data_IF_191526689737
#
_entry.id   IF_191526689737
#
_cell.length_a   1.000
_cell.length_b   1.000
_cell.length_c   1.000
_cell.angle_alpha   90.00
_cell.angle_beta   90.00
_cell.angle_gamma   90.00
#
_symmetry.space_group_name_H-M   'P 1'
#
loop_
_entity.id
_entity.type
_entity.pdbx_description
1 polymer ?
#
# COMPACT_ATOMS: atom_id res chain seq x y z
N UNK A 1 56.69 4.62 7.23
CA UNK A 1 55.87 4.88 8.53
C UNK A 1 54.53 4.03 7.79
N UNK A 2 53.42 3.90 8.79
CA UNK A 2 52.19 2.81 8.01
C UNK A 2 51.75 3.42 6.98
N UNK A 3 51.44 2.73 6.38
CA UNK A 3 49.80 3.14 4.98
C UNK A 3 48.86 2.93 5.96
N UNK A 4 48.13 4.18 6.06
CA UNK A 4 46.60 4.25 6.50
C UNK A 4 45.99 3.25 5.12
N UNK A 5 45.06 2.59 6.15
CA UNK A 5 43.91 1.41 5.10
C UNK A 5 42.62 1.99 5.09
N UNK A 6 42.94 2.46 3.42
CA UNK A 6 41.59 3.56 3.65
C UNK A 6 40.39 2.23 2.94
N UNK A 7 40.17 0.92 3.43
CA UNK A 7 39.38 0.54 2.96
C UNK A 7 38.55 0.01 4.42
N UNK A 8 38.78 0.66 5.35
CA UNK A 8 37.58 0.87 6.90
C UNK A 8 36.74 2.39 6.68
N UNK A 9 37.32 3.22 5.36
CA UNK A 9 36.44 4.74 5.26
C UNK A 9 34.93 3.96 4.02
N UNK A 10 35.47 2.85 3.37
CA UNK A 10 34.54 2.71 2.15
C UNK A 10 33.52 1.55 2.65
N UNK A 11 33.85 0.86 3.70
CA UNK A 11 33.11 0.13 4.27
C UNK A 11 31.75 0.96 5.00
N UNK A 12 32.15 2.09 5.45
CA UNK A 12 31.11 3.15 6.19
C UNK A 12 30.13 3.66 5.37
N UNK A 13 30.80 3.95 3.74
CA UNK A 13 30.13 4.38 3.04
C UNK A 13 29.30 3.28 2.09
N UNK A 14 29.79 2.14 1.67
CA UNK A 14 29.10 1.04 0.99
C UNK A 14 27.91 0.55 2.22
N UNK A 15 27.76 0.71 3.19
CA UNK A 15 26.73 0.60 4.02
C UNK A 15 25.30 1.69 3.67
N UNK A 16 25.35 2.42 3.53
CA UNK A 16 24.80 3.96 2.91
C UNK A 16 23.62 3.20 1.73
N UNK A 17 24.23 1.97 1.11
CA UNK A 17 23.59 1.73 -0.49
C UNK A 17 22.44 0.80 -0.76
N UNK A 18 22.33 0.20 0.63
CA UNK A 18 21.15 -0.54 0.66
C UNK A 18 19.29 -0.33 1.56
N UNK A 19 19.58 1.12 1.37
CA UNK A 19 18.40 1.68 1.74
C UNK A 19 17.91 2.72 0.50
N UNK A 20 17.71 2.89 -0.64
CA UNK A 20 17.07 3.92 -2.01
C UNK A 20 15.98 2.80 -2.09
N UNK A 21 15.01 2.90 -1.31
CA UNK A 21 13.66 2.84 -1.94
C UNK A 21 13.46 4.09 -1.57
N UNK A 22 12.41 4.96 -2.33
CA UNK A 22 12.34 6.92 -2.21
C UNK A 22 13.41 7.34 -2.37
N UNK A 23 13.98 7.99 -3.88
CA UNK A 23 14.46 9.12 -3.96
C UNK A 23 13.19 9.77 -3.62
N UNK A 24 12.57 10.50 -2.70
CA UNK A 24 11.88 11.86 -2.69
C UNK A 24 12.72 12.50 -3.13
N UNK A 25 11.63 13.33 -4.24
CA UNK A 25 12.41 14.59 -4.94
C UNK A 25 12.04 15.77 -3.28
N UNK A 26 12.99 15.54 -2.73
CA UNK A 26 13.21 16.78 -1.76
C UNK A 26 13.51 17.69 -2.09
N UNK A 27 12.64 18.41 -3.39
CA UNK A 27 12.73 19.58 -3.33
C UNK A 27 12.95 20.39 -1.51
N UNK A 28 13.64 21.19 -1.76
CA UNK A 28 13.97 21.63 -0.01
C UNK A 28 12.61 22.46 0.44
N UNK A 29 12.03 22.09 0.54
CA UNK A 29 10.58 22.76 0.92
C UNK A 29 11.25 22.58 2.85
N UNK A 30 11.04 24.09 3.00
CA UNK A 30 11.46 24.26 4.95
C UNK A 30 10.29 22.93 5.88
N UNK A 31 10.61 21.86 6.37
CA UNK A 31 9.88 21.30 6.92
C UNK A 31 8.87 22.21 8.00
N UNK A 32 7.71 22.68 7.54
CA UNK A 32 6.96 23.19 8.99
C UNK A 32 6.92 22.36 9.51
N UNK A 33 7.43 22.94 11.20
CA UNK A 33 6.75 22.68 12.40
C UNK A 33 5.53 21.92 12.45
N UNK A 34 4.46 22.12 11.55
CA UNK A 34 3.76 22.59 11.67
C UNK A 34 2.40 21.09 11.39
N UNK A 35 2.05 20.94 12.58
CA UNK A 35 1.39 19.62 13.30
C UNK A 35 -0.18 19.99 12.85
N UNK A 36 -0.91 19.06 11.67
CA UNK A 36 -2.39 18.95 11.70
C UNK A 36 -2.96 18.18 12.96
N UNK A 37 -4.02 18.39 13.94
CA UNK A 37 -4.76 17.65 14.41
C UNK A 37 -6.55 17.40 14.20
N UNK A 38 -6.94 16.44 15.05
CA UNK A 38 -8.20 16.76 15.28
C UNK A 38 -8.85 18.20 15.08
N UNK A 39 -8.34 18.92 16.21
CA UNK A 39 -9.02 20.09 16.84
C UNK A 39 -9.03 21.31 15.48
N UNK A 40 -8.80 21.02 14.25
CA UNK A 40 -8.04 21.82 13.15
C UNK A 40 -8.80 21.70 12.61
N UNK A 41 -10.14 20.47 12.91
CA UNK A 41 -11.26 20.58 11.16
C UNK A 41 -12.44 20.46 11.90
N UNK A 42 -13.86 20.65 11.57
CA UNK A 42 -14.81 20.36 11.65
C UNK A 42 -15.41 19.16 11.06
N UNK A 43 -15.86 18.19 11.72
CA UNK A 43 -17.08 17.29 11.18
C UNK A 43 -18.42 17.68 11.53
N UNK A 44 -18.99 16.36 10.64
CA UNK A 44 -20.48 15.83 10.43
C UNK A 44 -20.71 14.67 11.87
N UNK A 45 -22.08 15.15 11.88
CA UNK A 45 -22.68 13.89 12.84
C UNK A 45 -22.45 12.79 12.42
N UNK A 46 -21.58 11.78 11.65
CA UNK A 46 -21.40 10.63 11.42
C UNK A 46 -19.51 10.64 11.41
N UNK A 47 -19.02 11.94 11.68
CA UNK A 47 -17.60 11.67 11.92
C UNK A 47 -16.50 11.91 10.95
N UNK A 48 -17.50 12.86 10.13
CA UNK A 48 -16.56 12.88 8.46
C UNK A 48 -16.26 14.24 8.78
N UNK A 49 -14.85 14.77 8.26
CA UNK A 49 -14.35 15.86 8.15
C UNK A 49 -15.18 16.60 7.15
N UNK A 50 -15.28 17.84 7.34
CA UNK A 50 -16.31 18.51 6.64
C UNK A 50 -15.88 19.99 6.59
N UNK A 51 -14.79 20.16 6.85
CA UNK A 51 -14.22 21.64 6.97
C UNK A 51 -13.02 22.06 7.69
N UNK A 52 -12.56 23.65 7.45
CA UNK A 52 -11.75 23.81 8.86
C UNK A 52 -12.26 24.74 9.78
N UNK A 53 -11.48 23.95 10.86
CA UNK A 53 -12.24 24.59 12.25
C UNK A 53 -11.48 25.97 12.19
N UNK A 54 -11.63 27.00 13.34
CA UNK A 54 -11.07 28.52 13.30
C UNK A 54 -9.82 28.35 13.71
N UNK A 55 -9.20 26.83 14.05
CA UNK A 55 -7.70 26.45 14.46
C UNK A 55 -7.42 26.53 12.98
N UNK A 56 -8.11 25.08 12.30
CA UNK A 56 -7.43 25.18 11.05
C UNK A 56 -7.23 26.18 9.93
N UNK A 57 -8.28 27.17 10.09
CA UNK A 57 -8.13 28.59 9.75
C UNK A 57 -6.59 29.08 9.68
N UNK A 58 -6.67 29.52 11.38
CA UNK A 58 -5.40 29.97 11.62
C UNK A 58 -4.28 28.99 11.29
N UNK A 59 -4.62 28.04 11.07
CA UNK A 59 -3.08 27.45 10.60
C UNK A 59 -2.85 27.04 9.16
N UNK A 60 -4.04 27.63 8.49
CA UNK A 60 -3.99 27.57 7.03
C UNK A 60 -2.81 28.37 6.24
N UNK A 61 -3.44 29.60 7.33
CA UNK A 61 -2.54 30.81 7.01
C UNK A 61 -0.57 30.41 7.34
N UNK A 62 -0.17 29.61 7.84
CA UNK A 62 1.21 28.94 8.45
C UNK A 62 1.79 28.21 7.51
N UNK A 63 1.09 27.63 6.31
CA UNK A 63 1.48 26.18 5.60
C UNK A 63 0.39 26.38 5.02
N UNK A 64 1.36 25.59 3.61
CA UNK A 64 0.53 24.91 1.87
C UNK A 64 1.09 23.51 2.15
N UNK A 65 1.10 22.91 3.49
CA UNK A 65 0.83 21.47 3.40
C UNK A 65 -0.25 21.16 4.15
N UNK A 66 -1.22 20.31 4.05
CA UNK A 66 -2.12 19.70 4.65
C UNK A 66 -1.89 18.29 4.69
N UNK A 67 -2.26 18.06 6.00
CA UNK A 67 -2.17 16.90 6.29
C UNK A 67 -3.70 16.53 7.01
N UNK A 68 -4.12 15.50 7.00
CA UNK A 68 -5.30 15.21 7.20
C UNK A 68 -4.97 14.14 8.39
N UNK A 69 -5.50 14.32 9.80
CA UNK A 69 -5.38 13.01 10.88
C UNK A 69 -5.23 11.66 10.40
N UNK A 70 -4.46 10.43 11.25
CA UNK A 70 -4.61 8.96 11.10
C UNK A 70 -5.97 9.03 11.91
N UNK A 71 -6.86 7.86 11.48
CA UNK A 71 -7.76 7.95 11.92
C UNK A 71 -9.30 8.23 10.97
N UNK A 72 -9.27 9.45 10.40
CA UNK A 72 -10.35 9.99 9.60
C UNK A 72 -10.76 8.83 8.58
N UNK A 73 -11.73 8.71 8.81
CA UNK A 73 -12.65 7.64 8.02
C UNK A 73 -13.14 8.43 6.03
N UNK A 74 -13.65 9.95 6.57
CA UNK A 74 -14.00 10.33 4.95
C UNK A 74 -13.45 11.64 5.07
N UNK A 75 -13.28 12.66 4.06
CA UNK A 75 -12.91 14.09 4.06
C UNK A 75 -14.17 13.95 2.99
N UNK A 76 -15.44 15.11 3.43
CA UNK A 76 -16.47 15.42 2.28
C UNK A 76 -15.99 16.93 2.02
N UNK A 77 -16.49 17.54 1.27
CA UNK A 77 -16.22 18.73 0.51
C UNK A 77 -17.23 19.75 1.01
N UNK A 78 -17.08 20.90 -0.01
CA UNK A 78 -17.83 22.28 -0.18
C UNK A 78 -19.39 22.19 0.50
N UNK A 79 -20.32 21.18 -0.64
CA UNK A 79 -21.39 21.06 -0.54
C UNK A 79 -22.12 20.15 1.07
N UNK A 80 -20.90 20.02 1.73
CA UNK A 80 -21.63 19.39 3.12
C UNK A 80 -22.70 20.32 3.38
N UNK A 81 -24.02 19.70 3.52
CA UNK A 81 -25.41 20.71 4.40
C UNK A 81 -24.84 20.66 5.89
N UNK A 82 -24.18 19.93 6.12
CA UNK A 82 -24.09 19.84 7.49
C UNK A 82 -23.31 21.27 8.18
N UNK A 83 -22.59 22.14 7.72
CA UNK A 83 -22.31 23.63 7.63
C UNK A 83 -22.78 24.41 7.08
N UNK A 84 -24.15 24.05 6.36
CA UNK A 84 -24.79 24.81 5.22
C UNK A 84 -24.87 26.79 5.80
N UNK A 85 -25.21 27.12 7.29
CA UNK A 85 -25.59 27.73 8.32
C UNK A 85 -24.08 28.68 8.60
N UNK A 86 -22.87 27.89 8.31
CA UNK A 86 -21.98 28.86 8.52
C UNK A 86 -21.41 30.24 7.64
N UNK A 87 -21.51 31.29 8.52
CA UNK A 87 -21.27 32.47 7.62
C UNK A 87 -19.82 32.34 6.74
N UNK A 88 -18.93 31.59 7.73
CA UNK A 88 -17.56 31.29 6.75
C UNK A 88 -17.41 30.24 6.20
N UNK A 89 -18.74 29.88 5.78
CA UNK A 89 -18.35 27.86 5.50
C UNK A 89 -17.30 28.31 4.08
N UNK A 90 -17.17 29.33 2.75
CA UNK A 90 -16.72 29.05 2.08
C UNK A 90 -15.05 29.65 2.67
N UNK A 91 -14.40 29.93 3.68
CA UNK A 91 -13.40 30.40 3.50
C UNK A 91 -12.72 28.79 4.59
N UNK A 92 -13.48 28.03 5.33
CA UNK A 92 -13.24 26.88 5.75
C UNK A 92 -13.42 25.68 4.84
N UNK A 93 -13.42 26.20 3.42
CA UNK A 93 -13.02 24.99 2.39
C UNK A 93 -11.54 24.60 2.46
N UNK A 94 -11.58 23.17 2.09
CA UNK A 94 -9.93 23.19 1.49
C UNK A 94 -10.03 23.31 0.17
N UNK A 95 -10.31 23.67 -0.68
CA UNK A 95 -10.82 24.11 -2.10
C UNK A 95 -10.70 25.16 -2.44
N UNK A 96 -11.55 26.13 -2.98
CA UNK A 96 -11.71 27.18 -3.42
C UNK A 96 -10.73 28.29 -3.54
N UNK A 97 -9.95 28.45 -4.22
CA UNK A 97 -9.14 29.73 -4.02
C UNK A 97 -7.70 29.48 -2.98
N UNK A 98 -8.23 27.76 -2.46
CA UNK A 98 -6.68 27.62 -1.78
C UNK A 98 -5.78 27.30 -2.66
N UNK A 99 -4.46 27.43 -2.24
CA UNK A 99 -2.86 26.70 -2.61
C UNK A 99 -2.44 25.81 -1.75
N UNK A 100 -2.37 24.51 -2.26
CA UNK A 100 -1.40 23.73 -1.72
C UNK A 100 -0.10 23.28 -1.92
N UNK A 101 0.98 23.41 -1.47
CA UNK A 101 2.23 22.79 -1.74
C UNK A 101 2.27 21.04 -2.34
N UNK A 102 1.39 20.59 -1.07
CA UNK A 102 1.21 19.23 -0.46
C UNK A 102 -0.33 18.50 0.20
N UNK A 103 -0.53 18.22 -0.38
CA UNK A 103 -2.20 17.16 -0.03
C UNK A 103 -1.69 15.64 0.49
N UNK A 104 -1.75 15.83 2.08
CA UNK A 104 -1.48 14.40 2.70
C UNK A 104 -2.99 13.68 2.96
N UNK A 105 -3.23 12.91 2.13
CA UNK A 105 -4.58 11.92 2.36
C UNK A 105 -4.13 10.95 3.27
N UNK A 106 -4.39 10.83 4.49
CA UNK A 106 -4.00 9.20 5.11
C UNK A 106 -4.92 7.73 4.85
N UNK A 107 -4.04 6.59 5.31
CA UNK A 107 -4.45 5.34 4.56
C UNK A 107 -5.45 4.81 5.28
N UNK A 108 -6.10 5.81 6.60
CA UNK A 108 -7.33 5.50 7.03
C UNK A 108 -8.92 5.81 6.31
N UNK A 109 -8.37 6.77 5.45
CA UNK A 109 -9.63 7.12 4.59
C UNK A 109 -9.85 6.60 3.28
N UNK A 110 -10.76 6.02 3.61
CA UNK A 110 -11.73 5.24 2.71
C UNK A 110 -12.61 5.79 1.59
N UNK A 111 -13.06 7.10 1.82
CA UNK A 111 -13.84 8.21 0.77
C UNK A 111 -13.51 9.50 0.79
N UNK A 112 -13.56 9.99 -0.29
CA UNK A 112 -12.96 11.44 -0.41
C UNK A 112 -14.32 11.96 -1.20
N UNK A 113 -15.31 12.44 -0.44
CA UNK A 113 -16.68 13.17 -0.88
C UNK A 113 -16.52 14.30 -2.02
N UNK A 114 -17.78 14.44 -2.38
CA UNK A 114 -17.98 15.17 -3.34
C UNK A 114 -17.87 16.86 -3.15
N UNK A 115 -16.71 17.06 -4.16
CA UNK A 115 -16.22 18.56 -4.47
C UNK A 115 -15.20 18.79 -2.90
N UNK A 116 -14.26 17.68 -2.43
CA UNK A 116 -13.17 18.03 -1.32
C UNK A 116 -12.12 18.90 -1.59
N UNK A 117 -11.54 19.06 -2.97
CA UNK A 117 -10.57 20.24 -3.64
C UNK A 117 -11.44 20.48 -4.21
N UNK A 118 -12.33 21.04 -4.17
CA UNK A 118 -12.70 21.60 -5.69
C UNK A 118 -12.09 23.03 -5.53
N UNK A 119 -11.69 23.62 -7.06
CA UNK A 119 -11.05 24.17 -7.32
C UNK A 119 -9.52 24.85 -6.34
N UNK A 120 -8.62 23.58 -5.47
CA UNK A 120 -7.80 23.79 -5.06
C UNK A 120 -6.43 23.97 -6.14
N UNK A 121 -5.49 24.98 -5.68
CA UNK A 121 -4.28 24.45 -6.56
C UNK A 121 -3.48 23.41 -5.74
N UNK A 122 -3.17 22.58 -6.39
CA UNK A 122 -2.67 21.74 -5.62
C UNK A 122 -1.78 20.91 -6.59
N UNK A 123 0.00 21.42 -6.21
CA UNK A 123 1.16 20.36 -6.53
C UNK A 123 1.37 19.20 -5.95
N UNK A 124 1.39 18.58 -5.16
CA UNK A 124 1.51 17.23 -4.92
C UNK A 124 0.09 16.71 -3.91
N UNK A 125 -0.13 15.51 -4.20
CA UNK A 125 -1.34 14.80 -3.99
C UNK A 125 -0.87 13.60 -3.29
N UNK A 126 -1.32 13.20 -2.14
CA UNK A 126 -1.16 11.56 -1.62
C UNK A 126 -2.26 11.05 -1.32
N UNK A 127 -2.40 10.22 -2.50
CA UNK A 127 -4.27 9.74 -1.97
C UNK A 127 -4.03 8.79 -1.02
N UNK A 128 -5.09 7.92 -0.22
CA UNK A 128 -4.77 7.14 0.97
C UNK A 128 -4.56 5.98 -0.29
N UNK A 129 -3.95 4.70 0.34
CA UNK A 129 -3.37 3.69 -0.05
C UNK A 129 -5.00 2.78 -0.12
N UNK A 130 -5.85 3.17 1.04
CA UNK A 130 -7.33 2.15 0.93
C UNK A 130 -8.48 3.29 0.59
N UNK A 131 -8.15 3.76 0.09
CA UNK A 131 -9.39 4.89 -1.05
C UNK A 131 -10.26 4.10 -1.57
N UNK A 132 -11.47 3.35 -1.42
CA UNK A 132 -12.24 3.26 -2.73
C UNK A 132 -13.22 4.12 -2.86
N UNK A 133 -13.07 5.08 -3.03
CA UNK A 133 -14.36 5.93 -3.86
C UNK A 133 -13.93 7.32 -3.64
N UNK A 134 -14.29 7.92 -4.95
CA UNK A 134 -13.81 9.45 -5.38
C UNK A 134 -15.06 10.10 -5.70
N UNK A 135 -15.21 10.83 -5.18
CA UNK A 135 -16.55 11.44 -5.21
C UNK A 135 -16.28 12.82 -6.44
N UNK A 136 -17.92 13.31 -6.97
CA UNK A 136 -17.93 13.72 -7.94
C UNK A 136 -17.74 15.07 -7.75
N UNK A 137 -16.51 16.29 -8.58
CA UNK A 137 -15.54 17.33 -9.07
C UNK A 137 -14.38 16.98 -7.97
N UNK A 138 -13.83 16.02 -6.75
CA UNK A 138 -13.23 15.98 -6.01
C UNK A 138 -12.02 16.64 -5.97
N UNK A 139 -11.72 16.90 -7.23
CA UNK A 139 -10.39 17.49 -7.95
C UNK A 139 -10.52 18.30 -9.60
N UNK A 140 -11.71 18.73 -9.16
CA UNK A 140 -12.35 19.43 -10.07
C UNK A 140 -10.96 20.85 -10.54
N UNK A 141 -10.53 20.66 -11.27
CA UNK A 141 -9.89 22.30 -11.15
C UNK A 141 -8.97 22.52 -10.65
N UNK A 142 -7.92 21.40 -10.18
CA UNK A 142 -6.47 21.24 -8.84
C UNK A 142 -5.80 21.82 -9.56
N UNK A 143 -5.86 22.36 -11.01
CA UNK A 143 -3.96 21.57 -11.67
C UNK A 143 -3.05 21.07 -11.40
N UNK A 144 -3.66 19.81 -11.09
CA UNK A 144 -2.59 18.75 -11.08
C UNK A 144 -2.16 18.28 -12.02
N UNK A 145 -0.73 17.85 -12.00
CA UNK A 145 0.20 17.37 -13.24
C UNK A 145 0.43 15.65 -13.13
N UNK A 146 0.06 15.00 -12.07
CA UNK A 146 0.11 13.72 -11.75
C UNK A 146 -0.68 13.65 -10.83
N UNK A 147 -1.76 12.10 -10.73
CA UNK A 147 -1.67 11.69 -9.54
C UNK A 147 -1.93 10.19 -9.65
N UNK A 148 -1.14 9.15 -8.51
CA UNK A 148 -1.08 7.71 -8.82
C UNK A 148 -2.78 7.31 -8.14
N UNK A 149 -3.34 6.52 -8.57
CA UNK A 149 -4.46 6.03 -8.17
C UNK A 149 -4.21 4.60 -7.37
N UNK A 150 -5.09 4.51 -5.89
CA UNK A 150 -4.69 3.44 -5.42
C UNK A 150 -5.31 2.57 -6.22
N UNK A 151 -4.92 0.90 -5.94
CA UNK A 151 -4.82 -0.11 -5.82
C UNK A 151 -6.32 -0.75 -5.38
N UNK A 152 -7.17 0.07 -4.42
CA UNK A 152 -8.29 -0.25 -3.49
C UNK A 152 -9.47 0.45 -4.54
N UNK A 153 -9.27 1.50 -5.00
CA UNK A 153 -9.87 2.15 -5.86
C UNK A 153 -10.68 1.57 -6.87
N UNK A 154 -12.51 1.80 -6.18
CA UNK A 154 -13.66 1.38 -6.82
C UNK A 154 -14.00 2.05 -7.80
N UNK A 155 -14.77 3.39 -7.49
CA UNK A 155 -15.71 4.26 -7.92
C UNK A 155 -14.86 6.20 -8.17
N UNK A 156 -14.77 6.52 -9.26
CA UNK A 156 -14.29 7.44 -9.77
C UNK A 156 -15.55 8.25 -10.43
N UNK A 157 -16.18 8.77 -9.78
CA UNK A 157 -17.21 9.89 -9.95
C UNK A 157 -17.04 10.89 -10.92
N UNK A 158 -18.24 11.44 -11.26
CA UNK A 158 -18.22 12.15 -12.15
C UNK A 158 -17.23 13.76 -12.55
N UNK A 159 -16.61 14.07 -13.34
CA UNK A 159 -15.82 15.02 -13.55
C UNK A 159 -14.66 15.36 -12.29
N UNK A 160 -13.93 14.54 -11.35
CA UNK A 160 -13.56 14.11 -10.31
C UNK A 160 -12.42 14.91 -10.37
N UNK A 161 -11.80 14.30 -11.77
CA UNK A 161 -10.43 14.99 -11.88
C UNK A 161 -10.35 16.17 -13.41
N UNK A 162 -11.98 16.28 -13.71
CA UNK A 162 -12.04 17.65 -15.22
C UNK A 162 -11.08 18.92 -14.90
N UNK A 163 -10.56 19.20 -15.76
CA UNK A 163 -9.75 20.87 -15.91
C UNK A 163 -8.51 20.42 -15.03
N UNK A 164 -8.28 19.51 -15.39
CA UNK A 164 -6.51 19.53 -14.38
C UNK A 164 -5.30 19.68 -15.05
N UNK A 165 -4.19 19.25 -15.37
CA UNK A 165 -2.68 19.27 -16.51
C UNK A 165 -2.37 17.47 -16.45
N UNK A 166 -3.12 16.58 -16.24
CA UNK A 166 -2.57 15.19 -16.10
C UNK A 166 -2.46 14.91 -17.05
N UNK A 167 -0.85 14.55 -17.33
CA UNK A 167 -0.05 14.27 -18.47
C UNK A 167 -0.49 12.62 -18.66
N UNK A 168 -0.40 11.40 -17.71
CA UNK A 168 -1.10 10.37 -17.97
C UNK A 168 -1.88 9.79 -17.05
N UNK A 169 -2.46 8.84 -17.04
CA UNK A 169 -3.08 7.66 -16.41
C UNK A 169 -3.14 6.91 -16.64
N UNK A 170 -2.78 5.79 -15.08
CA UNK A 170 -3.07 4.45 -14.87
C UNK A 170 -4.20 4.24 -14.57
N UNK A 171 -5.63 3.74 -14.90
CA UNK A 171 -6.81 3.06 -14.41
C UNK A 171 -6.39 1.68 -13.22
N UNK A 172 -6.60 1.68 -12.07
CA UNK A 172 -6.28 0.59 -11.81
C UNK A 172 -7.01 -0.77 -11.71
N UNK A 173 -6.85 -1.99 -11.75
CA UNK A 173 -7.82 -3.02 -12.13
C UNK A 173 -9.10 -3.05 -10.88
N UNK A 174 -8.94 -2.87 -9.77
CA UNK A 174 -9.90 -2.70 -9.46
C UNK A 174 -11.29 -1.66 -9.65
N UNK A 175 -10.91 -0.98 -10.23
CA UNK A 175 -11.89 0.58 -10.63
C UNK A 175 -12.90 -0.44 -11.44
N UNK A 176 -14.14 0.05 -10.98
CA UNK A 176 -15.34 -0.35 -11.58
C UNK A 176 -16.15 0.16 -12.40
N UNK A 177 -16.23 1.50 -12.04
CA UNK A 177 -16.82 2.63 -12.28
C UNK A 177 -16.36 4.09 -12.80
N UNK A 178 -16.44 4.27 -14.08
CA UNK A 178 -15.40 5.72 -14.56
C UNK A 178 -16.75 6.38 -14.77
N UNK A 179 -17.29 7.68 -14.01
CA UNK A 179 -18.06 8.25 -14.58
C UNK A 179 -18.04 9.36 -15.62
N UNK A 180 -19.00 10.12 -16.18
CA UNK A 180 -19.27 11.22 -17.22
C UNK A 180 -17.84 12.21 -16.95
N UNK A 181 -17.14 12.54 -17.79
CA UNK A 181 -16.01 13.56 -17.65
C UNK A 181 -15.20 13.63 -16.57
N UNK A 182 -14.81 12.46 -15.66
CA UNK A 182 -14.05 12.13 -15.05
C UNK A 182 -12.41 12.75 -15.10
N UNK A 183 -12.47 12.74 -16.58
CA UNK A 183 -11.24 12.83 -16.87
C UNK A 183 -10.63 13.93 -17.80
N UNK A 184 -12.22 14.39 -18.19
CA UNK A 184 -12.08 15.89 -19.16
C UNK A 184 -11.46 16.46 -19.25
N UNK A 185 -10.93 17.48 -20.14
CA UNK A 185 -9.99 18.70 -20.02
C UNK A 185 -8.74 18.34 -19.28
N UNK A 186 -8.13 17.59 -19.61
CA UNK A 186 -6.61 17.37 -19.00
C UNK A 186 -5.37 17.44 -20.34
N UNK A 187 -4.43 17.19 -20.37
CA UNK A 187 -3.27 16.94 -21.08
C UNK A 187 -2.35 15.51 -21.43
N UNK A 188 -3.77 14.45 -21.32
CA UNK A 188 -3.50 13.08 -21.30
C UNK A 188 -2.90 12.84 -23.05
N UNK A 189 -2.10 12.72 -22.83
CA UNK A 189 -1.58 11.66 -23.97
C UNK A 189 -1.52 10.76 -23.77
N UNK A 190 -1.76 9.92 -22.62
CA UNK A 190 -1.51 8.60 -22.28
C UNK A 190 -2.69 7.82 -21.11
N UNK A 191 -3.43 7.11 -21.36
CA UNK A 191 -4.37 6.46 -20.77
C UNK A 191 -4.37 4.79 -20.98
N UNK A 192 -3.84 4.43 -19.38
CA UNK A 192 -3.93 3.05 -19.44
C UNK A 192 -4.94 2.56 -18.73
N UNK A 193 -5.62 1.54 -19.12
CA UNK A 193 -6.80 0.71 -18.26
C UNK A 193 -6.59 -0.86 -17.88
N UNK A 194 -6.28 -0.96 -16.80
CA UNK A 194 -5.46 -1.88 -16.06
C UNK A 194 -6.96 -3.44 -16.42
N UNK A 195 -7.99 -3.04 -16.22
CA UNK A 195 -8.96 -3.69 -15.25
C UNK A 195 -10.07 -3.52 -17.16
N UNK A 196 -11.73 -3.68 -16.74
CA UNK A 196 -12.75 -3.46 -17.29
C UNK A 196 -13.78 -3.01 -16.36
N UNK A 197 -13.48 -1.29 -16.28
CA UNK A 197 -14.44 -0.33 -15.86
C UNK A 197 -15.55 -0.70 -16.61
N UNK A 198 -16.92 -0.36 -15.85
CA UNK A 198 -18.14 0.48 -16.44
C UNK A 198 -17.74 1.86 -16.73
N UNK A 199 -17.15 1.99 -18.04
CA UNK A 199 -16.89 3.80 -18.76
C UNK A 199 -18.04 4.22 -19.10
N UNK A 200 -18.29 5.57 -18.57
CA UNK A 200 -19.83 6.27 -18.92
C UNK A 200 -19.19 6.58 -20.58
N UNK A 201 -20.33 6.79 -21.15
CA UNK A 201 -20.16 6.87 -22.58
C UNK A 201 -19.76 8.26 -23.06
N UNK A 202 -20.42 9.65 -21.88
CA UNK A 202 -20.03 11.07 -21.82
C UNK A 202 -18.55 11.33 -21.54
N UNK A 203 -17.72 10.91 -22.64
CA UNK A 203 -16.99 12.22 -22.67
C UNK A 203 -15.72 11.89 -21.41
N UNK A 204 -15.45 10.79 -20.84
CA UNK A 204 -14.85 10.40 -19.46
C UNK A 204 -13.48 10.92 -19.59
N UNK A 205 -12.56 10.77 -20.90
CA UNK A 205 -11.52 11.39 -21.42
C UNK A 205 -11.33 12.77 -22.62
N UNK A 206 -12.49 13.15 -22.70
CA UNK A 206 -12.40 14.08 -23.67
C UNK A 206 -11.95 15.06 -23.93
N UNK A 207 -11.75 16.14 -24.70
CA UNK A 207 -11.29 17.42 -24.94
C UNK A 207 -9.76 17.94 -24.60
N UNK A 208 -9.14 16.69 -24.69
CA UNK A 208 -7.90 16.98 -24.19
C UNK A 208 -6.88 17.76 -25.20
N UNK A 209 -5.97 18.61 -23.84
CA UNK A 209 -5.09 19.44 -24.80
C UNK A 209 -3.61 19.08 -24.73
N UNK A 210 -3.31 18.56 -25.65
CA UNK A 210 -1.79 18.07 -24.81
C UNK A 210 -0.97 19.10 -25.71
N UNK A 211 0.18 19.76 -25.00
CA UNK A 211 1.91 20.03 -25.95
C UNK A 211 2.81 19.10 -25.45
N UNK A 212 2.90 18.61 -26.57
CA UNK A 212 4.00 17.05 -26.18
C UNK A 212 5.28 17.60 -27.00
N UNK A 213 6.49 17.36 -26.09
CA UNK A 213 7.86 18.02 -26.73
C UNK A 213 8.86 16.97 -26.27
N UNK A 214 9.19 16.42 -27.41
CA UNK A 214 9.55 14.67 -27.25
C UNK A 214 11.30 15.08 -27.21
N UNK A 215 12.54 14.58 -26.02
CA UNK A 215 13.78 15.23 -25.92
C UNK A 215 14.46 14.31 -27.21
N UNK A 216 14.24 13.00 -27.30
CA UNK A 216 14.40 12.42 -28.27
C UNK A 216 13.69 11.78 -29.32
N UNK A 217 13.62 11.77 -30.71
CA UNK A 217 12.91 10.78 -31.66
C UNK A 217 13.70 9.06 -31.00
N UNK A 218 12.98 8.40 -31.66
CA UNK A 218 11.62 7.92 -31.72
C UNK A 218 10.44 8.54 -30.97
N UNK A 219 9.11 8.90 -31.04
CA UNK A 219 7.88 8.43 -30.64
C UNK A 219 7.71 6.90 -30.36
N UNK A 220 8.05 6.45 -29.31
CA UNK A 220 7.51 4.95 -29.13
C UNK A 220 6.10 4.80 -29.02
N UNK A 221 5.55 4.35 -29.86
CA UNK A 221 4.09 4.06 -30.23
C UNK A 221 3.27 3.13 -28.75
N UNK A 222 4.38 2.26 -27.92
CA UNK A 222 3.92 1.99 -26.98
C UNK A 222 3.10 2.90 -25.55
N UNK A 223 4.06 4.11 -25.56
CA UNK A 223 3.47 5.16 -24.34
C UNK A 223 3.16 6.02 -24.99
N UNK A 224 1.94 5.73 -25.90
CA UNK A 224 1.33 7.28 -26.33
C UNK A 224 0.14 6.16 -26.68
N UNK A 225 -1.56 7.08 -26.20
CA UNK A 225 -3.02 6.60 -26.16
C UNK A 225 -3.59 5.97 -25.48
N UNK A 226 -4.82 5.52 -25.96
CA UNK A 226 -5.39 4.72 -24.78
C UNK A 226 -4.88 3.23 -24.71
N UNK A 227 -4.73 2.50 -23.71
CA UNK A 227 -4.04 1.14 -24.35
C UNK A 227 -2.66 0.87 -25.15
N UNK A 228 -2.18 2.01 -25.84
CA UNK A 228 -1.27 2.14 -26.99
C UNK A 228 -1.94 2.13 -27.79
N UNK A 229 -3.52 2.14 -28.20
CA UNK A 229 -3.77 2.74 -29.31
C UNK A 229 -4.25 4.48 -29.83
N UNK A 230 -3.46 4.49 -31.15
CA UNK A 230 -3.47 6.43 -30.76
C UNK A 230 -4.67 6.91 -31.11
N UNK A 231 -5.59 6.33 -32.04
CA UNK A 231 -6.93 7.23 -32.69
C UNK A 231 -6.58 8.45 -33.07
N UNK A 232 -5.47 8.56 -34.19
CA UNK A 232 -5.52 9.32 -35.05
C UNK A 232 -6.47 9.80 -35.86
N UNK A 233 -7.11 10.89 -35.93
CA UNK A 233 -8.13 11.28 -37.54
C UNK A 233 -7.30 11.41 -38.46
N UNK A 234 -6.27 12.04 -38.89
CA UNK A 234 -5.14 12.50 -40.16
C UNK A 234 -4.30 12.55 -39.65
N UNK A 235 -2.93 12.79 -39.96
CA UNK A 235 -1.63 12.94 -40.21
C UNK A 235 -1.82 14.29 -40.60
N UNK A 236 -0.85 14.90 -40.02
CA UNK A 236 -1.37 16.83 -40.23
C UNK A 236 0.11 16.81 -41.85
N UNK A 237 0.33 17.60 -42.84
CA UNK A 237 1.09 17.90 -43.34
C UNK A 237 1.90 18.29 -42.60
N UNK A 238 3.75 18.07 -43.24
CA UNK A 238 4.82 18.41 -42.40
C UNK A 238 5.10 17.17 -41.81
N UNK A 239 4.15 16.00 -41.27
CA UNK A 239 4.56 15.14 -40.44
C UNK A 239 3.97 13.27 -41.73
N UNK A 240 5.18 13.19 -41.37
CA UNK A 240 4.96 11.34 -41.78
C UNK A 240 5.10 10.18 -40.48
N UNK A 241 4.59 9.32 -40.73
CA UNK A 241 4.33 8.14 -40.25
C UNK A 241 5.29 7.15 -41.05
N UNK A 242 6.83 6.87 -40.49
CA UNK A 242 7.38 5.64 -41.33
C UNK A 242 8.08 4.98 -40.35
N UNK A 243 8.38 3.43 -40.50
CA UNK A 243 8.90 2.33 -39.72
C UNK A 243 7.90 2.67 -38.50
N UNK A 244 6.82 2.92 -38.16
CA UNK A 244 7.09 3.13 -36.70
C UNK A 244 6.64 4.64 -36.05
N UNK A 245 7.54 5.60 -36.58
CA UNK A 245 7.77 6.59 -36.20
C UNK A 245 7.34 8.07 -36.97
N UNK A 246 7.13 8.73 -36.21
CA UNK A 246 6.91 10.24 -36.59
C UNK A 246 8.10 11.03 -36.87
N UNK A 247 8.20 11.43 -38.50
CA UNK A 247 9.58 11.70 -39.24
C UNK A 247 8.25 13.20 -39.48
N UNK A 248 9.18 14.44 -38.77
CA UNK A 248 8.94 15.80 -39.21
C UNK A 248 9.92 16.24 -40.39
N UNK A 249 8.84 17.24 -41.45
CA UNK A 249 9.40 17.62 -42.49
C UNK A 249 10.79 18.79 -42.23
N UNK A 250 12.04 18.57 -42.87
CA UNK A 250 12.86 19.98 -42.48
C UNK A 250 12.63 21.14 -41.80
N UNK A 251 11.36 21.68 -42.29
CA UNK A 251 11.21 23.05 -42.28
C UNK A 251 9.46 23.52 -40.96
N UNK A 252 9.94 21.73 -40.56
CA UNK A 252 8.32 22.14 -39.60
C UNK A 252 8.39 22.05 -38.27
N UNK A 253 8.07 22.87 -37.46
CA UNK A 253 8.87 23.50 -36.00
C UNK A 253 7.70 22.43 -35.05
N UNK A 254 6.12 22.17 -35.59
CA UNK A 254 5.45 21.62 -34.67
C UNK A 254 4.51 21.51 -35.75
N UNK A 255 3.30 20.59 -35.40
CA UNK A 255 2.44 19.87 -35.90
C UNK A 255 1.22 19.80 -34.98
N UNK A 256 -0.12 20.37 -35.43
CA UNK A 256 -1.09 19.93 -34.68
C UNK A 256 -2.27 18.88 -34.76
N UNK A 257 -2.31 17.54 -34.34
CA UNK A 257 -3.42 16.84 -35.17
C UNK A 257 -4.21 16.71 -33.81
N UNK A 258 -5.77 15.81 -34.81
CA UNK A 258 -6.63 15.44 -33.83
C UNK A 258 -6.88 13.82 -33.41
N UNK A 259 -7.09 13.45 -32.11
CA UNK A 259 -7.04 12.06 -31.93
C UNK A 259 -8.26 11.88 -31.94
N UNK A 260 -9.31 10.68 -31.87
CA UNK A 260 -10.59 10.41 -31.26
C UNK A 260 -10.26 8.49 -31.69
N UNK A 261 -11.00 8.19 -30.14
CA UNK A 261 -10.76 6.69 -30.11
C UNK A 261 -12.01 6.89 -29.32
N UNK A 262 -12.51 5.57 -29.91
CA UNK A 262 -13.99 4.47 -29.50
C UNK A 262 -15.42 5.49 -28.92
N UNK A 263 -15.31 6.11 -30.21
CA UNK A 263 -16.16 7.23 -30.00
C UNK A 263 -16.78 8.49 -29.43
N UNK A 264 -15.55 9.05 -29.46
CA UNK A 264 -15.33 10.53 -28.10
C UNK A 264 -14.99 9.95 -27.09
N UNK A 265 -14.95 8.22 -26.39
CA UNK A 265 -14.19 8.14 -25.32
C UNK A 265 -12.83 8.80 -24.97
N UNK A 266 -11.75 8.69 -25.91
CA UNK A 266 -10.37 9.57 -25.51
C UNK A 266 -10.42 10.19 -27.05
N UNK A 267 -10.72 11.63 -26.69
CA UNK A 267 -10.48 12.46 -27.77
C UNK A 267 -10.11 13.95 -27.41
N UNK A 268 -9.53 14.66 -28.50
CA UNK A 268 -8.42 15.74 -28.27
C UNK A 268 -7.55 16.23 -29.17
N UNK A 269 -6.78 17.12 -29.15
CA UNK A 269 -5.71 17.85 -29.90
C UNK A 269 -4.57 17.69 -29.09
N UNK A 270 -3.58 17.76 -30.23
CA UNK A 270 -2.26 17.44 -29.59
C UNK A 270 -1.53 18.26 -30.51
N UNK A 271 -0.54 19.25 -30.04
CA UNK A 271 0.90 19.83 -30.81
C UNK A 271 1.89 19.46 -30.87
N UNK A 272 2.58 18.63 -31.25
CA UNK A 272 3.81 17.84 -31.27
C UNK A 272 4.91 18.92 -32.15
N UNK A 273 6.01 18.93 -30.91
CA UNK A 273 7.08 19.39 -31.59
C UNK A 273 8.07 18.96 -32.03
N UNK A 274 8.84 19.20 -33.36
CA UNK A 274 10.09 18.59 -33.67
C UNK A 274 11.04 18.67 -33.06
N UNK A 275 11.40 17.53 -32.80
CA UNK A 275 13.03 17.04 -31.90
C UNK A 275 13.76 17.88 -32.74
N UNK A 276 14.07 18.19 -33.40
CA UNK A 276 15.60 17.99 -34.50
C UNK A 276 15.20 19.76 -34.27
N UNK A 277 14.68 20.28 -34.03
CA UNK A 277 14.64 21.89 -34.08
C UNK A 277 14.71 22.38 -32.25
N UNK A 278 14.40 21.34 -31.45
CA UNK A 278 14.15 21.76 -30.31
C UNK A 278 15.64 20.48 -28.89
N UNK A 279 16.40 19.82 -29.65
CA UNK A 279 17.27 19.18 -29.60
C UNK A 279 18.33 20.30 -29.60
N UNK A 280 18.56 20.72 -28.28
CA UNK A 280 19.71 22.05 -28.13
C UNK A 280 21.13 21.45 -28.69
N UNK A 281 21.62 21.87 -29.66
CA UNK A 281 22.88 21.43 -30.39
C UNK A 281 23.78 20.34 -29.86
N UNK A 282 23.75 19.03 -29.81
CA UNK A 282 24.14 17.95 -29.80
C UNK A 282 24.37 17.20 -30.99
N UNK A 283 24.27 17.72 -32.24
CA UNK A 283 25.29 17.30 -33.01
C UNK A 283 26.75 18.57 -32.91
N UNK A 284 27.26 18.21 -31.77
CA UNK A 284 28.40 18.06 -31.72
C UNK A 284 28.61 16.61 -32.70
N UNK A 285 29.56 17.34 -34.13
CA UNK A 285 30.47 16.31 -34.60
C UNK A 285 31.30 15.27 -33.44
N UNK A 286 30.60 14.22 -32.78
CA UNK A 286 31.21 13.52 -31.89
C UNK A 286 32.97 13.39 -32.55
N UNK A 287 33.83 13.93 -31.93
CA UNK A 287 35.52 13.54 -32.30
C UNK A 287 35.60 12.31 -32.11
N UNK A 288 36.61 11.93 -32.62
CA UNK A 288 36.72 10.30 -32.47
C UNK A 288 37.42 10.44 -30.86
N UNK A 289 37.82 11.09 -30.25
CA UNK A 289 37.80 11.40 -28.98
C UNK A 289 36.52 11.19 -27.97
N UNK A 290 35.75 11.74 -28.24
CA UNK A 290 33.79 11.86 -27.77
C UNK A 290 33.74 10.40 -27.82
N UNK A 291 34.15 9.72 -29.15
CA UNK A 291 33.69 8.32 -29.39
C UNK A 291 34.74 7.60 -28.17
N UNK A 292 36.09 7.42 -28.04
CA UNK A 292 36.61 6.65 -27.25
C UNK A 292 36.01 6.84 -25.59
N UNK A 293 35.63 8.27 -25.37
CA UNK A 293 35.62 8.28 -24.27
C UNK A 293 34.47 7.60 -23.48
N UNK A 294 33.34 7.58 -24.73
CA UNK A 294 32.04 6.87 -24.46
C UNK A 294 32.14 5.47 -24.62
N UNK A 295 33.03 5.04 -25.72
CA UNK A 295 33.71 3.49 -25.45
C UNK A 295 34.33 3.07 -24.42
N UNK A 296 35.11 3.67 -23.66
CA UNK A 296 35.82 3.48 -22.02
C UNK A 296 34.39 3.35 -21.32
N UNK A 297 33.63 4.53 -21.23
CA UNK A 297 32.58 4.35 -20.28
C UNK A 297 31.79 2.91 -20.40
N UNK A 298 31.19 2.26 -21.43
CA UNK A 298 30.86 1.26 -22.10
C UNK A 298 31.86 0.17 -21.54
N UNK A 299 32.65 0.61 -21.83
CA UNK A 299 33.30 -0.76 -20.93
C UNK A 299 33.60 -1.01 -19.55
N UNK A 300 34.04 0.14 -18.85
CA UNK A 300 33.43 0.17 -17.43
C UNK A 300 32.50 -0.36 -16.92
N UNK A 301 31.37 -0.05 -17.68
CA UNK A 301 30.09 0.00 -17.25
C UNK A 301 29.70 -1.64 -17.62
N UNK A 302 30.39 -2.54 -18.62
CA UNK A 302 30.34 -3.98 -19.22
C UNK A 302 30.77 -4.41 -17.70
N UNK A 303 32.32 -4.28 -17.89
CA UNK A 303 32.53 -4.74 -16.13
C UNK A 303 31.81 -4.43 -14.80
N UNK A 304 31.69 -3.65 -14.58
CA UNK A 304 30.68 -3.23 -13.45
C UNK A 304 29.16 -4.28 -13.82
N UNK A 305 28.82 -4.48 -14.88
CA UNK A 305 27.75 -5.36 -15.42
C UNK A 305 28.18 -6.96 -14.40
N UNK A 306 29.43 -7.04 -15.04
CA UNK A 306 29.65 -8.36 -14.93
C UNK A 306 30.27 -8.92 -13.62
N UNK A 307 30.71 -8.00 -13.00
CA UNK A 307 30.70 -8.24 -11.23
C UNK A 307 29.70 -8.40 -10.77
N UNK A 308 28.15 -7.37 -11.11
CA UNK A 308 27.17 -7.35 -10.32
C UNK A 308 26.69 -8.95 -10.58
N UNK A 309 26.67 -9.20 -12.03
CA UNK A 309 26.21 -10.99 -12.62
C UNK A 309 27.35 -11.98 -11.47
N UNK A 310 28.20 -11.99 -11.55
CA UNK A 310 29.17 -12.35 -10.31
C UNK A 310 28.32 -12.91 -8.91
N UNK A 311 28.43 -11.83 -8.11
CA UNK A 311 27.46 -10.88 -6.92
C UNK A 311 26.11 -11.70 -6.69
N UNK A 312 25.34 -11.94 -7.99
CA UNK A 312 23.78 -12.52 -7.76
C UNK A 312 24.53 -13.68 -7.97
N UNK A 313 25.31 -14.25 -8.55
CA UNK A 313 25.59 -15.66 -8.74
C UNK A 313 25.71 -16.29 -7.48
N UNK A 314 27.08 -15.81 -6.45
CA UNK A 314 27.30 -15.75 -5.15
C UNK A 314 25.86 -15.98 -4.07
N UNK A 315 24.82 -15.02 -4.61
CA UNK A 315 23.80 -14.97 -3.66
C UNK A 315 22.81 -15.77 -4.01
N UNK A 316 22.62 -16.48 -5.39
CA UNK A 316 21.77 -17.24 -5.22
C UNK A 316 22.16 -18.63 -5.11
N UNK A 317 23.52 -19.16 -4.82
CA UNK A 317 24.70 -20.43 -4.26
C UNK A 317 24.14 -20.19 -3.06
N UNK A 318 24.42 -18.98 -1.87
CA UNK A 318 24.24 -18.79 -0.95
C UNK A 318 22.86 -19.07 -0.44
N UNK A 319 21.57 -18.66 -1.33
CA UNK A 319 20.35 -18.86 -0.93
C UNK A 319 19.87 -20.34 -1.03
N UNK A 320 20.22 -21.40 -2.38
CA UNK A 320 20.48 -22.79 -2.15
C UNK A 320 20.81 -23.57 -0.86
N UNK A 321 21.94 -22.78 -0.49
CA UNK A 321 22.68 -23.55 0.70
C UNK A 321 22.17 -23.25 1.69
N UNK A 322 21.43 -22.23 2.14
CA UNK A 322 20.09 -21.84 3.12
C UNK A 322 18.89 -22.86 2.74
N UNK A 323 18.37 -22.79 2.14
CA UNK A 323 16.89 -23.64 1.76
C UNK A 323 17.22 -25.23 2.15
N UNK A 324 18.79 -25.25 2.09
CA UNK A 324 18.85 -26.79 2.31
C UNK A 324 18.55 -26.92 3.94
N UNK A 325 19.17 -26.04 4.36
CA UNK A 325 19.14 -25.74 5.79
C UNK A 325 18.24 -25.92 6.15
N UNK A 326 17.04 -25.00 5.89
CA UNK A 326 15.61 -24.57 5.89
C UNK A 326 14.81 -25.97 6.55
N UNK A 327 14.94 -27.20 5.15
CA UNK A 327 14.76 -28.16 4.93
C UNK A 327 15.26 -28.92 5.58
N UNK A 328 16.59 -29.36 6.01
CA UNK A 328 17.00 -30.47 7.55
C UNK A 328 15.96 -29.90 8.45
N UNK A 329 16.11 -28.33 9.01
CA UNK A 329 15.06 -28.13 9.92
C UNK A 329 14.22 -28.12 10.31
N UNK A 330 13.31 -28.63 8.83
CA UNK A 330 11.75 -28.79 8.66
C UNK A 330 11.63 -30.67 9.02
N UNK A 331 13.00 -31.36 8.59
CA UNK A 331 12.03 -32.91 8.93
C UNK A 331 13.05 -32.78 10.72
N UNK A 332 13.94 -32.00 10.97
CA UNK A 332 14.18 -32.20 12.18
C UNK A 332 12.83 -31.90 13.23
N UNK A 333 12.35 -30.82 12.97
CA UNK A 333 10.93 -30.30 13.71
C UNK A 333 10.20 -31.35 13.42
N UNK A 334 9.71 -31.68 12.40
CA UNK A 334 8.67 -32.88 12.05
C UNK A 334 9.10 -34.09 13.43
N UNK A 335 9.94 -35.24 13.18
CA UNK A 335 10.84 -35.81 14.19
C UNK A 335 10.34 -35.25 15.50
N UNK A 336 10.56 -34.20 15.84
CA UNK A 336 10.24 -33.78 17.19
C UNK A 336 9.07 -33.90 17.48
N UNK A 337 7.84 -33.12 16.75
CA UNK A 337 6.16 -33.56 16.54
C UNK A 337 6.27 -34.53 17.07
N UNK A 338 6.59 -36.07 16.22
CA UNK A 338 6.16 -37.24 16.44
C UNK A 338 6.51 -38.07 17.42
N UNK A 339 7.26 -37.23 17.85
CA UNK A 339 8.18 -37.94 19.78
C UNK A 339 7.49 -37.13 20.87
N UNK A 340 6.49 -35.81 20.74
CA UNK A 340 6.27 -35.57 21.57
C UNK A 340 4.74 -35.97 21.48
N UNK A 341 4.05 -36.04 20.11
CA UNK A 341 2.41 -37.10 20.40
C UNK A 341 2.78 -38.27 21.12
N UNK A 342 4.12 -39.04 20.63
CA UNK A 342 4.01 -40.29 20.97
C UNK A 342 4.30 -40.39 22.87
N UNK A 343 5.19 -39.38 23.66
CA UNK A 343 4.89 -39.49 24.67
C UNK A 343 4.07 -38.72 25.13
N UNK A 344 2.73 -37.84 24.38
CA UNK A 344 1.84 -37.54 25.25
C UNK A 344 1.02 -38.85 25.42
N UNK A 345 0.48 -39.70 24.29
CA UNK A 345 0.25 -41.06 25.03
C UNK A 345 0.70 -42.04 25.63
N UNK A 346 1.46 -41.88 25.84
CA UNK A 346 2.51 -42.62 26.52
C UNK A 346 1.99 -42.30 28.08
N UNK A 347 2.21 -40.85 28.06
CA UNK A 347 1.57 -40.23 29.73
C UNK A 347 -0.09 -40.78 29.74
N UNK A 348 -0.28 -40.55 28.82
CA UNK A 348 -1.99 -40.43 28.67
C UNK A 348 -2.74 -42.26 29.47
N UNK A 349 -1.41 -43.40 29.03
CA UNK A 349 -1.77 -44.51 29.61
C UNK A 349 -1.42 -45.00 30.38
N UNK A 350 -0.10 -43.94 30.96
CA UNK A 350 0.37 -44.11 32.52
C UNK A 350 -1.00 -43.28 33.57
N UNK A 351 -1.03 -42.14 33.60
CA UNK A 351 -2.35 -41.56 33.94
C UNK A 351 -3.74 -42.31 34.11
N UNK A 352 -4.15 -43.53 33.79
CA UNK A 352 -4.98 -44.26 33.11
C UNK A 352 -4.37 -45.33 34.14
N UNK A 353 -3.44 -45.74 34.20
CA UNK A 353 -2.86 -47.48 35.30
C UNK A 353 -2.94 -46.72 36.49
N UNK A 354 -2.90 -45.20 36.78
CA UNK A 354 -2.44 -44.68 37.70
C UNK A 354 -4.19 -45.18 38.51
N UNK A 355 -4.80 -43.92 38.30
CA UNK A 355 -6.56 -44.41 38.34
C UNK A 355 -6.81 -45.64 38.61
N UNK A 356 -7.13 -46.37 37.80
CA UNK A 356 -7.36 -47.57 37.96
C UNK A 356 -6.88 -48.61 39.40
N UNK A 357 -5.37 -48.24 39.17
CA UNK A 357 -4.73 -48.53 40.69
C UNK A 357 -5.17 -47.54 42.04
N UNK A 358 -5.34 -46.53 41.96
CA UNK A 358 -6.43 -45.68 43.06
C UNK A 358 -7.56 -46.06 43.02
N UNK A 359 -8.57 -46.21 42.12
CA UNK A 359 -10.01 -47.22 42.31
C UNK A 359 -9.55 -48.46 42.84
N UNK A 360 -8.32 -49.50 42.67
CA UNK A 360 -8.75 -50.38 43.18
C UNK A 360 -7.85 -50.37 44.86
N UNK A 361 -7.39 -50.03 45.51
CA UNK A 361 -6.77 -49.01 46.98
C UNK A 361 -8.18 -48.58 47.44
N UNK A 362 -8.97 -48.05 46.81
CA UNK A 362 -10.12 -47.74 47.12
C UNK A 362 -10.97 -48.67 47.97
N UNK A 363 -11.09 -49.62 46.85
CA UNK A 363 -11.67 -51.12 46.74
C UNK A 363 -11.30 -51.50 47.87
N UNK A 364 -10.15 -51.88 48.28
CA UNK A 364 -9.26 -52.37 49.31
C UNK A 364 -9.24 -52.26 50.53
N UNK A 365 -9.39 -50.69 50.65
CA UNK A 365 -9.64 -49.87 52.31
C UNK A 365 -10.87 -49.92 52.10
N UNK A 366 -11.86 -50.07 51.39
CA UNK A 366 -13.48 -50.38 51.77
C UNK A 366 -13.66 -51.74 52.93
N UNK A 367 -12.99 -52.59 51.63
CA UNK A 367 -12.78 -54.09 52.60
C UNK A 367 -12.43 -54.25 53.36
N UNK A 368 -10.84 -53.59 53.66
CA UNK A 368 -10.54 -53.57 55.06
C UNK A 368 -11.63 -53.22 55.86
N UNK A 369 -12.43 -52.06 56.33
CA UNK A 369 -12.89 -51.74 56.97
C UNK A 369 -14.00 -52.16 57.49
N UNK A 370 -14.69 -52.68 56.03
CA UNK A 370 -15.82 -54.11 56.35
C UNK A 370 -15.44 -55.19 57.58
N UNK A 371 -14.15 -55.53 57.27
CA UNK A 371 -13.23 -56.32 58.17
C UNK A 371 -13.49 -56.12 59.44
N UNK A 372 -12.62 -54.90 59.41
CA UNK A 372 -12.77 -54.37 60.80
C UNK A 372 -13.72 -54.58 61.58
N UNK A 373 -15.12 -53.82 60.98
CA UNK A 373 -16.32 -53.73 61.64
C UNK A 373 -16.73 -54.82 61.91
N UNK A 374 -16.69 -56.07 61.05
CA UNK A 374 -17.25 -57.13 61.52
C UNK A 374 -16.34 -57.94 62.40
N UNK A 375 -15.10 -58.00 62.50
CA UNK A 375 -14.18 -58.99 64.11
C UNK A 375 -14.54 -57.97 65.06
N UNK A 376 -15.58 -56.41 64.97
CA UNK A 376 -15.22 -56.06 66.69
C UNK A 376 -16.76 -56.75 67.21
N UNK A 377 -17.59 -56.91 66.08
CA UNK A 377 -18.96 -57.40 66.64
C UNK A 377 -18.48 -58.48 66.91
N UNK A 378 -18.41 -59.10 66.50
CA UNK A 378 -17.83 -61.05 67.12
C UNK A 378 -16.96 -61.16 68.51
N UNK A 379 -16.16 -60.38 68.56
CA UNK A 379 -15.67 -59.80 69.34
C UNK A 379 -15.69 -59.41 70.87
N UNK A 380 -16.82 -58.42 70.35
CA UNK A 380 -17.92 -57.63 71.28
C UNK A 380 -18.67 -58.89 72.03
N UNK A 381 -19.21 -59.40 71.03
CA UNK A 381 -20.24 -60.70 71.71
C UNK A 381 -19.72 -61.62 72.35
N UNK A 382 -18.54 -61.85 72.37
CA UNK A 382 -17.37 -63.07 72.97
C UNK A 382 -17.41 -62.62 74.19
N UNK A 383 -16.90 -61.05 74.28
CA UNK A 383 -16.74 -60.76 75.54
C UNK A 383 -17.76 -60.10 76.30
N UNK A 384 -18.52 -59.95 76.30
CA UNK A 384 -20.20 -59.23 76.79
C UNK A 384 -20.57 -60.76 77.56
N UNK A 385 -20.22 -62.21 76.74
CA UNK A 385 -21.10 -63.74 77.19
C UNK A 385 -20.14 -63.56 78.21
N UNK A 386 -18.71 -63.59 78.02
CA UNK A 386 -17.77 -63.75 79.12
C UNK A 386 -17.70 -63.36 80.62
N UNK A 387 -18.25 -62.15 80.19
CA UNK A 387 -18.31 -61.28 81.22
C UNK A 387 -19.35 -61.35 82.16
N UNK A 388 -20.83 -61.70 81.67
CA UNK A 388 -21.59 -62.09 81.95
C UNK A 388 -21.46 -63.84 83.02
N UNK A 389 -20.65 -65.05 82.09
CA UNK A 389 -20.60 -65.67 82.85
C UNK A 389 -19.45 -65.33 84.10
N UNK A 390 -18.47 -64.68 84.00
CA UNK A 390 -17.47 -64.31 85.13
C UNK A 390 -18.63 -63.62 86.90
N UNK A 391 -19.59 -62.79 86.03
CA UNK A 391 -20.31 -62.20 87.21
C UNK A 391 -21.39 -63.28 87.86
N UNK A 392 -21.84 -64.31 86.69
CA UNK A 392 -22.57 -65.37 87.45
C UNK A 392 -21.43 -66.14 88.53
N UNK A 393 -20.27 -66.52 88.12
CA UNK A 393 -19.64 -67.38 88.83
C UNK A 393 -19.10 -66.87 90.11
N UNK A 394 -18.89 -65.27 89.98
CA UNK A 394 -18.66 -64.54 91.16
C UNK A 394 -19.86 -64.50 91.90
N UNK A 395 -21.30 -64.49 91.33
CA UNK A 395 -22.49 -64.62 92.47
C UNK A 395 -22.55 -65.77 93.11
N UNK A 396 -21.99 -66.95 92.46
CA UNK A 396 -22.40 -68.57 92.94
C UNK A 396 -21.04 -68.52 93.88
N UNK A 397 -20.37 -67.87 93.88
CA UNK A 397 -19.15 -68.13 95.02
C UNK A 397 -19.43 -67.08 96.00
N UNK A 398 -20.35 -66.24 96.39
CA UNK A 398 -20.99 -65.42 97.60
C UNK A 398 -22.06 -66.02 97.98
N UNK A 399 -22.41 -67.49 97.97
CA UNK A 399 -23.48 -67.98 98.71
C UNK A 399 -23.32 -69.34 99.11
#
# INVERSE_FOLDING_TARGET
>A
MKKFNTNRLRAFFMALLLVLTSTVHTSAFAKSDVTWTEDDFMYSSEGNIIAFSDKGLEKKEKTNILVFPEGTKSINGNYSLSHSNDELRYKREFGRGKHWDKVIIPDSVKHLGYAAFYEASIDEVKLSNSLTYLGGLAFFNCGLREVTLPNTLVNIEHNAFERNNLQEITIPKSVKTIEQYAFSRNKLHTVKVLGNPNINSKGVFHNQEVEYRPKQNPFYENHFGFNGNQGFKSIPNGLRFENGEFVFDKNVDSVELEFDYNNDLYQGKMTIYNPNKYSIDTQTDLTGQDIDEKDNKIDDLTKNIKDLENQIKDLNDKKQEDQTKIDELKEKLESCKDNGEKLKQEKAKLEEEIRDKDNKIAQLNKEIEELKNSNNDELIAEITQLKDELKRLQMKMQN
#
